data_IF_268762897892
#
_entry.id   IF_268762897892
#
_cell.length_a   1.000
_cell.length_b   1.000
_cell.length_c   1.000
_cell.angle_alpha   90.00
_cell.angle_beta   90.00
_cell.angle_gamma   90.00
#
_symmetry.space_group_name_H-M   'P 1'
#
loop_
_entity.id
_entity.type
_entity.pdbx_description
1 polymer ?
#
# COMPACT_ATOMS: atom_id res chain seq x y z
N UNK A 1 16.16 -4.00 1.67
CA UNK A 1 15.18 -5.36 0.37
C UNK A 1 14.22 -4.31 0.65
N UNK A 2 13.83 -4.74 -0.89
CA UNK A 2 12.51 -3.61 -1.65
C UNK A 2 11.43 -4.53 -0.51
N UNK A 3 10.79 -3.63 -0.18
CA UNK A 3 9.59 -3.77 0.44
C UNK A 3 8.11 -3.76 -0.40
N UNK A 4 6.92 -4.36 -0.49
CA UNK A 4 5.82 -4.99 -0.78
C UNK A 4 4.98 -4.36 -0.38
N UNK A 5 4.00 -3.05 -0.11
CA UNK A 5 3.05 -2.59 0.20
C UNK A 5 1.46 -2.63 0.19
N UNK A 6 0.60 -3.63 0.32
CA UNK A 6 -0.70 -3.98 0.24
C UNK A 6 -1.27 -2.80 1.48
N UNK A 7 -2.64 -2.91 0.42
CA UNK A 7 -3.45 -1.74 0.97
C UNK A 7 -4.78 -2.56 2.08
N UNK A 8 -5.87 -1.70 1.86
CA UNK A 8 -6.83 -2.06 2.64
C UNK A 8 -6.75 -3.49 3.34
N UNK A 9 -5.52 -3.14 4.81
CA UNK A 9 -4.95 -4.60 5.60
C UNK A 9 -6.87 -4.87 6.13
N UNK A 10 -7.72 -4.30 6.54
CA UNK A 10 -9.21 -4.55 7.33
C UNK A 10 -9.75 -5.56 6.32
N UNK A 11 -9.56 -5.56 4.99
CA UNK A 11 -10.74 -6.54 4.41
C UNK A 11 -10.20 -7.54 4.53
N UNK A 12 -10.66 -8.85 4.09
CA UNK A 12 -10.92 -10.10 4.02
C UNK A 12 -9.97 -10.72 3.07
N UNK A 13 -9.67 -9.43 1.95
CA UNK A 13 -9.14 -9.89 0.66
C UNK A 13 -7.54 -9.52 0.78
N UNK A 14 -6.84 -8.01 1.68
CA UNK A 14 -5.82 -8.50 2.36
C UNK A 14 -4.88 -9.91 2.86
N UNK A 15 -6.25 -10.20 3.82
CA UNK A 15 -5.30 -11.88 4.31
C UNK A 15 -5.62 -12.91 3.22
N UNK A 16 -5.94 -12.62 2.32
CA UNK A 16 -5.86 -13.64 1.30
C UNK A 16 -4.50 -13.80 0.36
N UNK A 17 -4.60 -12.07 0.18
CA UNK A 17 -3.14 -11.74 -0.88
C UNK A 17 -1.58 -12.22 -0.20
N UNK A 18 -2.06 -12.09 1.02
CA UNK A 18 -0.56 -12.23 2.31
C UNK A 18 -0.31 -14.10 2.28
N UNK A 19 -1.19 -14.73 2.10
CA UNK A 19 -0.99 -16.22 1.82
C UNK A 19 -0.50 -16.37 0.05
N UNK A 20 -0.94 -15.55 -0.40
CA UNK A 20 -0.45 -15.75 -2.25
C UNK A 20 0.73 -14.96 -1.96
N UNK A 21 1.28 -13.53 -1.79
CA UNK A 21 2.76 -13.37 -1.65
C UNK A 21 3.52 -14.18 -0.85
N UNK A 22 4.77 -14.99 -1.31
CA UNK A 22 5.60 -15.45 -1.01
C UNK A 22 6.76 -14.43 -0.67
N UNK A 23 6.77 -13.38 -0.59
CA UNK A 23 7.45 -12.49 -0.34
C UNK A 23 7.73 -12.29 0.91
N UNK A 24 9.14 -12.36 1.56
CA UNK A 24 9.27 -12.24 3.06
C UNK A 24 9.46 -11.12 3.61
N UNK A 25 9.07 -9.70 2.55
CA UNK A 25 8.96 -8.45 2.97
C UNK A 25 7.43 -8.04 2.76
N UNK A 26 6.83 -8.50 3.29
CA UNK A 26 5.16 -7.57 3.52
C UNK A 26 4.72 -6.47 4.04
N UNK A 27 4.55 -5.50 3.65
CA UNK A 27 3.83 -4.32 4.72
C UNK A 27 2.39 -4.23 4.50
N UNK A 28 1.60 -4.26 5.34
CA UNK A 28 0.21 -4.28 5.25
C UNK A 28 -0.47 -2.95 5.79
N UNK A 29 -1.01 -2.01 4.78
CA UNK A 29 -1.93 -0.63 4.84
C UNK A 29 -2.95 -0.36 5.53
N UNK A 30 -3.70 0.20 6.05
CA UNK A 30 -4.59 0.32 6.42
C UNK A 30 -5.15 1.86 6.69
N UNK A 31 -6.05 2.79 6.38
CA UNK A 31 -6.31 4.34 6.54
C UNK A 31 -7.31 4.42 7.50
N UNK A 32 -8.06 3.25 7.80
CA UNK A 32 -8.84 2.67 9.07
C UNK A 32 -8.16 3.14 10.29
N UNK A 33 -8.60 3.67 11.57
CA UNK A 33 -8.00 3.44 12.87
C UNK A 33 -8.19 2.05 13.31
N UNK A 34 -6.87 2.13 13.10
CA UNK A 34 -6.38 0.20 13.24
C UNK A 34 -5.89 1.05 15.03
N UNK A 35 -5.93 -0.65 15.98
CA UNK A 35 -5.40 -0.78 17.18
C UNK A 35 -4.32 -0.42 17.07
N UNK A 36 -3.70 -0.06 18.13
CA UNK A 36 -1.98 0.29 18.60
C UNK A 36 -1.17 -1.13 18.47
N UNK A 37 -1.88 -2.06 18.68
CA UNK A 37 -1.22 -3.71 19.29
C UNK A 37 -1.22 -4.05 17.62
N UNK A 38 -2.08 -3.95 16.89
CA UNK A 38 -1.70 -3.92 15.20
C UNK A 38 -0.79 -3.78 14.82
N UNK A 39 -0.39 -2.18 15.10
CA UNK A 39 0.62 -1.63 14.23
C UNK A 39 2.25 -2.06 15.33
N UNK A 40 2.28 -2.26 16.11
CA UNK A 40 3.51 -3.02 16.87
C UNK A 40 4.57 -4.30 16.46
N UNK A 41 3.65 -5.04 15.55
CA UNK A 41 4.62 -6.06 15.09
C UNK A 41 4.84 -5.93 13.64
N UNK A 42 5.20 -4.52 13.56
CA UNK A 42 5.99 -3.95 12.57
C UNK A 42 5.34 -4.03 10.87
N UNK A 43 4.36 -5.47 10.82
CA UNK A 43 3.67 -5.88 9.41
C UNK A 43 2.33 -4.72 9.09
N UNK A 44 2.08 -4.25 10.21
CA UNK A 44 0.88 -3.50 9.26
C UNK A 44 1.54 -1.62 10.22
N UNK A 45 1.44 -0.92 9.06
CA UNK A 45 1.50 0.55 9.05
C UNK A 45 0.10 1.54 8.73
N UNK A 46 0.09 2.66 9.35
CA UNK A 46 -0.94 3.41 8.91
C UNK A 46 -0.87 4.06 7.68
N UNK A 47 -2.00 4.06 6.74
CA UNK A 47 -1.49 4.81 5.08
C UNK A 47 -2.31 5.89 5.29
N UNK A 48 -2.17 7.02 4.53
CA UNK A 48 -2.57 8.67 4.16
C UNK A 48 -4.47 7.60 3.96
N UNK A 49 -5.64 8.84 4.08
CA UNK A 49 -6.30 8.55 3.65
C UNK A 49 -6.65 9.06 2.34
N UNK A 50 -7.17 8.24 1.80
CA UNK A 50 -7.63 8.63 0.32
C UNK A 50 -8.61 9.54 -0.02
N UNK A 51 -9.00 9.93 0.96
CA UNK A 51 -9.84 11.58 0.80
C UNK A 51 -9.12 12.89 0.94
N UNK A 52 -7.88 12.47 1.21
CA UNK A 52 -6.83 13.62 0.72
C UNK A 52 -6.49 14.34 -0.59
N UNK A 53 -6.68 15.35 -0.29
CA UNK A 53 -6.62 15.93 -2.00
C UNK A 53 -5.27 15.59 -2.22
N UNK A 54 -3.98 15.24 -1.69
CA UNK A 54 -2.69 15.50 -1.07
C UNK A 54 -2.25 14.03 -1.32
N UNK A 55 -3.43 12.51 -1.60
CA UNK A 55 -3.41 11.50 -0.98
C UNK A 55 -1.68 10.49 -2.00
N UNK A 56 -1.61 11.26 -3.32
CA UNK A 56 -0.59 10.96 -3.70
C UNK A 56 0.79 11.15 -3.26
N UNK A 57 0.71 12.61 -2.81
CA UNK A 57 2.24 12.82 -2.64
C UNK A 57 2.14 12.36 -1.02
N UNK A 58 1.35 12.25 -0.01
CA UNK A 58 1.79 11.60 0.80
C UNK A 58 1.86 10.35 1.10
N UNK A 59 0.76 9.34 0.10
CA UNK A 59 1.51 7.76 -0.76
C UNK A 59 3.12 7.78 -1.00
N UNK A 60 3.70 8.86 -1.40
CA UNK A 60 4.84 8.67 -2.27
C UNK A 60 6.05 8.64 -1.10
N UNK A 61 5.66 9.81 0.27
CA UNK A 61 6.75 9.86 0.74
C UNK A 61 6.70 9.29 1.68
N UNK A 62 5.54 8.29 2.38
CA UNK A 62 5.19 6.85 3.31
C UNK A 62 6.34 5.49 2.17
N UNK A 63 6.02 5.53 0.95
CA UNK A 63 6.79 4.19 0.56
C UNK A 63 8.09 4.77 0.36
N UNK A 64 8.89 6.40 0.62
CA UNK A 64 10.56 6.62 0.33
C UNK A 64 10.93 6.43 2.00
N UNK A 65 9.77 6.57 3.11
CA UNK A 65 10.33 6.65 4.48
C UNK A 65 10.60 4.94 4.39
N UNK A 66 9.88 3.94 4.14
CA UNK A 66 9.75 2.65 4.47
C UNK A 66 10.38 1.73 3.03
N UNK A 67 11.13 2.46 2.47
CA UNK A 67 11.52 1.90 0.98
C UNK A 67 10.82 0.74 0.49
N UNK A 68 9.90 1.00 0.42
CA UNK A 68 8.58 0.36 -0.58
C UNK A 68 8.88 0.67 -1.99
N UNK A 69 8.47 0.25 -2.53
CA UNK A 69 8.83 -0.52 -4.14
C UNK A 69 8.05 -0.84 -5.26
N UNK A 70 6.86 -1.48 -4.50
CA UNK A 70 5.78 -2.02 -5.09
C UNK A 70 4.85 -1.57 -3.59
N UNK A 71 3.81 -1.22 -4.83
CA UNK A 71 2.63 -0.94 -4.07
C UNK A 71 1.53 -1.82 -4.52
N UNK A 72 0.10 -2.64 -3.84
CA UNK A 72 -0.69 -3.06 -3.95
C UNK A 72 -1.90 -2.87 -3.51
N UNK A 73 -2.45 -1.48 -4.45
CA UNK A 73 -3.82 -1.00 -3.74
C UNK A 73 -4.64 -1.73 -4.04
N UNK A 74 -6.16 -2.46 -3.04
CA UNK A 74 -7.03 -3.31 -3.00
C UNK A 74 -8.12 -2.77 -3.08
N UNK A 75 -8.29 -1.46 -2.62
CA UNK A 75 -9.46 -0.59 -2.82
C UNK A 75 -9.39 0.60 -4.34
N UNK A 76 -10.54 0.00 -5.23
CA UNK A 76 -10.45 0.67 -6.32
C UNK A 76 -10.28 2.17 -6.33
N UNK A 77 -10.54 2.81 -5.33
CA UNK A 77 -10.32 4.34 -5.16
C UNK A 77 -8.84 4.89 -4.94
N UNK A 78 -8.37 3.53 -4.08
CA UNK A 78 -6.89 3.85 -3.87
C UNK A 78 -6.00 3.97 -5.21
N UNK A 79 -6.20 2.63 -5.98
CA UNK A 79 -5.71 2.50 -7.24
C UNK A 79 -5.89 3.52 -8.29
N UNK A 80 -7.08 3.98 -8.44
CA UNK A 80 -7.55 5.23 -9.51
C UNK A 80 -6.62 6.34 -8.88
N UNK A 81 -6.63 6.60 -8.10
CA UNK A 81 -5.64 8.14 -7.40
C UNK A 81 -4.44 7.71 -7.49
N UNK A 82 -3.56 6.47 -7.05
CA UNK A 82 -2.44 6.11 -7.52
C UNK A 82 -1.67 5.60 -8.92
N UNK A 83 -2.94 6.02 -9.65
CA UNK A 83 -2.62 5.55 -11.30
C UNK A 83 -2.82 6.61 -11.96
N UNK A 84 -3.49 7.65 -11.47
CA UNK A 84 -3.43 9.07 -11.93
C UNK A 84 -1.85 9.48 -11.74
N UNK A 85 -1.25 8.88 -10.89
CA UNK A 85 -0.24 10.03 -10.57
C UNK A 85 1.14 8.97 -10.56
N UNK A 86 0.90 7.64 -11.57
CA UNK A 86 1.98 6.70 -11.49
C UNK A 86 2.98 7.26 -12.18
N UNK A 87 3.09 8.36 -13.09
CA UNK A 87 3.96 8.79 -13.70
C UNK A 87 5.27 9.80 -12.23
N UNK A 88 4.77 10.04 -11.16
CA UNK A 88 5.30 10.67 -9.79
C UNK A 88 6.14 9.02 -9.13
N UNK A 89 5.47 7.90 -8.88
CA UNK A 89 5.96 6.49 -8.51
C UNK A 89 7.33 6.26 -9.30
N UNK A 90 6.77 6.36 -10.70
CA UNK A 90 7.71 5.96 -11.53
C UNK A 90 9.02 6.59 -11.39
N UNK A 91 9.15 8.00 -11.37
CA UNK A 91 10.45 8.38 -10.89
C UNK A 91 10.95 8.00 -9.94
N UNK A 92 10.39 7.37 -9.22
CA UNK A 92 11.58 7.03 -7.43
C UNK A 92 11.33 5.96 -7.46
N UNK A 93 11.46 4.77 -8.67
CA UNK A 93 11.47 3.18 -8.89
C UNK A 93 10.14 2.81 -8.05
N UNK A 94 8.94 3.46 -7.69
CA UNK A 94 8.01 2.61 -7.43
C UNK A 94 6.72 1.88 -8.04
N UNK A 95 7.14 0.68 -8.13
CA UNK A 95 5.78 0.29 -9.24
C UNK A 95 4.31 0.13 -8.73
N UNK A 96 3.15 0.28 -8.97
CA UNK A 96 1.86 0.40 -8.80
C UNK A 96 1.26 -0.52 -9.88
N UNK A 97 0.91 -2.16 -8.79
CA UNK A 97 0.31 -2.81 -9.22
C UNK A 97 -1.34 -2.78 -9.38
N UNK A 98 -1.84 -2.99 -10.60
CA UNK A 98 -3.46 -2.77 -10.81
C UNK A 98 -4.10 -4.09 -9.86
N UNK A 99 -5.47 -4.07 -9.19
CA UNK A 99 -6.24 -4.78 -8.51
C UNK A 99 -6.59 -6.06 -9.51
N UNK A 100 -7.06 -5.36 -11.02
CA UNK A 100 -7.03 -6.35 -12.05
C UNK A 100 -6.14 -7.46 -12.33
N UNK A 101 -4.85 -6.95 -12.16
CA UNK A 101 -3.62 -8.23 -12.11
C UNK A 101 -3.45 -9.12 -11.41
N UNK A 102 -4.42 -8.89 -10.43
CA UNK A 102 -4.36 -9.97 -8.95
C UNK A 102 -5.07 -10.67 -9.20
N UNK A 103 -4.68 -11.97 -10.10
CA UNK A 103 -5.67 -13.23 -10.31
C UNK A 103 -5.64 -14.45 -9.14
#
# INVERSE_FOLDING_TARGET
MPYTLVTAATSSRAHKIKSIITEQDVILGDYADLPDFMVKPGKLIRIPNPLSVSYAHEMLTLCLDNDINTIYPLNFNEAELLLEAAQLFIEFNINIIKPDEIQ
#
